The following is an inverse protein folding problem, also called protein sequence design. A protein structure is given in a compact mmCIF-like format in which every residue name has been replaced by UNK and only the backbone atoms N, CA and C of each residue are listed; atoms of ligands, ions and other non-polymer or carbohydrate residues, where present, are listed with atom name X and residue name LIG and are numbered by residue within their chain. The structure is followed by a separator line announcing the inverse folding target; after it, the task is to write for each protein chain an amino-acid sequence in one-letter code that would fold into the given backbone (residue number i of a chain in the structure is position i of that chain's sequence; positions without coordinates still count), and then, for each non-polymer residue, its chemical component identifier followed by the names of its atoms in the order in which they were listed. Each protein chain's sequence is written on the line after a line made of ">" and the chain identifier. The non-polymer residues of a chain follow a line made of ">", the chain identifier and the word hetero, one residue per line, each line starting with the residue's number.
data_IF_792541855637
#
_entry.id   IF_792541855637
#
_cell.length_a   1.000
_cell.length_b   1.000
_cell.length_c   1.000
_cell.angle_alpha   90.00
_cell.angle_beta   90.00
_cell.angle_gamma   90.00
#
_symmetry.space_group_name_H-M   'P 1'
#
loop_
_entity.id
_entity.type
_entity.pdbx_description
1 polymer ?
#
# COMPACT_ATOMS: atom_id res chain seq x y z
N UNK A 1 33.72 -54.48 8.59
CA UNK A 1 33.82 -53.13 8.81
C UNK A 1 32.75 -52.37 8.26
N UNK A 2 32.09 -51.54 8.83
CA UNK A 2 30.27 -51.25 8.67
C UNK A 2 30.75 -50.46 7.48
N UNK A 3 29.25 -49.62 6.69
CA UNK A 3 29.01 -48.91 5.65
C UNK A 3 29.34 -47.48 5.47
N UNK A 4 30.35 -47.58 4.08
CA UNK A 4 29.75 -46.23 4.10
C UNK A 4 29.54 -46.08 2.50
N UNK A 5 28.53 -45.36 1.66
CA UNK A 5 28.06 -44.03 2.05
C UNK A 5 26.88 -44.52 0.76
N UNK A 6 25.29 -44.34 1.22
CA UNK A 6 24.06 -43.83 0.76
C UNK A 6 23.86 -42.34 0.56
N UNK A 7 23.40 -41.75 -0.31
CA UNK A 7 23.21 -40.52 -0.40
C UNK A 7 24.07 -39.31 -1.24
N UNK A 8 23.54 -39.87 -2.69
CA UNK A 8 24.24 -38.95 -3.86
C UNK A 8 22.36 -39.02 -4.26
N UNK A 9 21.66 -37.91 -3.58
CA UNK A 9 20.52 -37.33 -4.18
C UNK A 9 19.95 -36.67 -3.60
N UNK A 10 20.29 -35.43 -2.94
CA UNK A 10 20.10 -33.67 -3.02
C UNK A 10 20.12 -32.69 -3.28
N UNK A 11 19.85 -32.75 -4.61
CA UNK A 11 20.34 -31.76 -5.73
C UNK A 11 19.35 -32.03 -6.83
N UNK A 12 17.90 -31.64 -6.43
CA UNK A 12 17.19 -31.61 -7.26
C UNK A 12 15.84 -30.95 -6.38
N UNK A 13 15.80 -30.04 -5.64
CA UNK A 13 14.55 -29.59 -4.77
C UNK A 13 15.16 -28.46 -4.80
N UNK A 14 15.98 -27.67 -5.73
CA UNK A 14 15.65 -26.37 -6.08
C UNK A 14 14.75 -25.79 -7.07
N UNK A 15 13.46 -26.67 -6.83
CA UNK A 15 12.05 -25.97 -7.23
C UNK A 15 11.29 -24.81 -7.41
N UNK A 16 12.08 -23.59 -8.09
CA UNK A 16 10.73 -23.23 -8.48
C UNK A 16 10.59 -22.12 -7.23
N UNK A 17 10.75 -21.32 -6.59
CA UNK A 17 10.38 -20.33 -6.22
C UNK A 17 10.17 -19.11 -7.09
N UNK A 18 9.03 -18.73 -7.41
CA UNK A 18 8.76 -18.10 -8.49
C UNK A 18 9.03 -16.65 -7.66
N UNK A 19 10.05 -15.75 -7.59
CA UNK A 19 10.12 -14.53 -7.24
C UNK A 19 9.50 -13.52 -8.08
N UNK A 20 8.00 -13.91 -7.89
CA UNK A 20 7.48 -12.55 -8.40
C UNK A 20 8.12 -11.88 -7.16
N UNK A 21 9.39 -10.90 -7.22
CA UNK A 21 9.98 -9.51 -6.48
C UNK A 21 8.62 -8.91 -6.94
N UNK A 22 7.61 -8.85 -6.01
CA UNK A 22 6.71 -7.11 -5.90
C UNK A 22 7.08 -6.46 -6.26
N UNK A 23 7.49 -5.88 -7.10
CA UNK A 23 8.60 -5.03 -8.10
C UNK A 23 7.55 -3.43 -7.17
N UNK A 24 8.09 -2.65 -6.18
CA UNK A 24 7.49 -1.52 -6.19
C UNK A 24 7.07 -0.67 -7.32
N UNK A 25 6.28 0.01 -7.05
CA UNK A 25 5.62 1.25 -8.30
C UNK A 25 6.43 1.75 -8.93
N UNK A 26 6.52 2.18 -9.98
CA UNK A 26 7.68 2.94 -10.33
C UNK A 26 7.66 4.23 -9.82
N UNK A 27 6.58 5.03 -9.75
CA UNK A 27 6.06 6.13 -9.27
C UNK A 27 6.85 6.43 -7.88
N UNK A 28 6.95 5.18 -6.81
CA UNK A 28 7.19 5.16 -5.72
C UNK A 28 8.72 4.66 -5.97
N UNK A 29 8.90 4.06 -6.64
CA UNK A 29 10.88 3.89 -7.41
C UNK A 29 11.76 4.55 -7.00
N UNK A 30 12.20 5.55 -6.92
CA UNK A 30 12.87 6.69 -6.75
C UNK A 30 12.98 7.44 -5.80
N UNK A 31 12.22 6.95 -4.37
CA UNK A 31 12.62 8.02 -3.25
C UNK A 31 11.60 9.66 -3.31
N UNK A 32 10.36 9.20 -4.26
CA UNK A 32 9.53 10.51 -4.27
C UNK A 32 8.34 10.35 -2.84
N UNK A 33 8.09 11.44 -2.81
CA UNK A 33 6.99 11.32 -1.92
C UNK A 33 6.00 12.22 -2.05
N UNK A 34 4.64 11.68 -1.87
CA UNK A 34 3.21 12.22 -2.29
C UNK A 34 2.71 12.24 -0.96
N UNK A 35 1.62 13.53 -1.17
CA UNK A 35 1.34 14.28 0.24
C UNK A 35 -0.31 14.58 -0.09
N UNK A 36 -1.19 14.15 1.00
CA UNK A 36 -2.27 14.82 0.65
C UNK A 36 -2.73 16.21 0.49
N UNK A 37 -1.83 17.51 1.10
CA UNK A 37 -1.91 18.44 1.11
C UNK A 37 -0.10 19.15 0.71
N UNK A 38 -0.41 19.74 -1.15
CA UNK A 38 1.19 20.00 -1.09
C UNK A 38 1.69 20.97 -0.10
N UNK A 39 1.26 21.56 0.66
CA UNK A 39 2.37 22.47 1.49
C UNK A 39 2.68 21.66 2.71
N UNK A 40 2.51 20.20 2.93
CA UNK A 40 3.53 19.33 3.95
C UNK A 40 4.56 18.27 2.99
N UNK A 41 4.74 19.19 1.73
CA UNK A 41 6.09 18.63 1.13
C UNK A 41 7.60 19.19 1.67
N UNK A 42 7.39 20.50 2.44
CA UNK A 42 8.71 21.23 2.54
C UNK A 42 7.97 20.62 4.21
N UNK A 43 7.11 20.54 5.17
CA UNK A 43 6.92 20.85 6.46
C UNK A 43 7.84 19.12 6.80
N UNK A 44 8.73 19.25 8.26
CA UNK A 44 9.38 18.12 8.47
C UNK A 44 8.27 17.48 9.87
N UNK A 45 7.49 17.95 10.45
CA UNK A 45 6.99 17.59 11.44
C UNK A 45 5.40 17.92 11.22
N UNK A 46 4.05 17.33 10.21
CA UNK A 46 2.81 17.77 10.21
C UNK A 46 2.71 17.67 11.74
N UNK A 47 2.19 18.81 12.39
CA UNK A 47 0.74 18.70 13.38
C UNK A 47 -0.20 18.92 13.28
N UNK A 48 -0.30 18.73 11.80
CA UNK A 48 -1.90 18.95 11.66
C UNK A 48 -2.36 17.36 11.05
N UNK A 49 -3.74 17.09 11.94
CA UNK A 49 -4.26 15.70 12.17
C UNK A 49 -4.81 14.86 10.65
N UNK A 50 -4.71 15.69 9.83
CA UNK A 50 -5.48 15.00 8.74
C UNK A 50 -4.05 15.27 7.50
N UNK A 51 -2.72 15.45 7.50
CA UNK A 51 -1.85 14.86 6.36
C UNK A 51 -1.39 13.56 6.03
N UNK A 52 -1.25 13.03 5.41
CA UNK A 52 -0.92 11.83 5.14
C UNK A 52 0.36 11.89 3.73
N UNK A 53 1.50 11.33 4.52
CA UNK A 53 2.65 10.89 3.42
C UNK A 53 2.79 9.82 2.77
N UNK A 54 2.79 9.40 1.92
CA UNK A 54 2.92 7.97 0.56
C UNK A 54 4.74 7.93 0.10
N UNK A 55 5.55 6.93 0.55
CA UNK A 55 6.53 6.69 -0.06
C UNK A 55 6.16 5.30 -0.06
N UNK A 56 7.45 4.85 -1.13
CA UNK A 56 7.60 3.32 -1.39
C UNK A 56 7.59 2.10 -0.10
N UNK A 57 8.05 3.03 1.44
CA UNK A 57 7.86 2.20 2.57
C UNK A 57 6.47 2.09 3.45
N UNK A 58 5.63 3.13 2.94
CA UNK A 58 4.31 3.16 3.49
C UNK A 58 3.32 4.24 3.57
N UNK A 59 2.17 5.21 4.24
CA UNK A 59 1.38 5.57 4.57
C UNK A 59 1.72 6.12 5.94
N UNK A 60 1.73 7.34 6.02
CA UNK A 60 2.51 7.80 7.03
C UNK A 60 1.67 9.18 7.44
N UNK A 61 1.18 9.22 8.78
CA UNK A 61 0.77 10.54 9.29
C UNK A 61 1.16 10.47 10.79
N UNK A 62 -0.45 11.96 11.52
CA UNK A 62 -0.04 11.66 13.10
C UNK A 62 -1.24 10.61 13.22
N UNK A 63 -0.83 9.87 14.82
CA UNK A 63 -1.40 9.34 15.42
C UNK A 63 -1.08 7.43 14.61
N UNK A 64 -1.20 7.26 13.21
CA UNK A 64 -1.07 5.94 12.71
C UNK A 64 -0.52 5.65 11.44
N UNK A 65 0.39 5.11 11.25
CA UNK A 65 1.38 4.54 10.42
C UNK A 65 1.11 2.84 9.48
N UNK A 66 1.19 3.02 8.41
CA UNK A 66 0.99 1.85 7.67
C UNK A 66 2.06 1.37 6.93
N UNK A 67 2.92 0.27 6.91
CA UNK A 67 4.26 -0.31 6.38
C UNK A 67 3.60 -0.77 4.93
N UNK A 68 4.08 -1.18 3.70
CA UNK A 68 4.01 -1.61 2.76
C UNK A 68 4.96 -3.19 3.16
N UNK A 69 3.98 -4.26 2.87
CA UNK A 69 4.37 -5.56 3.07
C UNK A 69 5.06 -6.02 1.46
N UNK A 70 3.73 -5.66 0.02
CA UNK A 70 3.79 -6.18 -0.56
C UNK A 70 3.10 -5.34 -1.29
N UNK A 71 3.53 -5.61 -2.81
CA UNK A 71 2.98 -4.75 -3.77
C UNK A 71 2.42 -5.51 -5.12
N UNK A 72 0.99 -5.42 -5.62
CA UNK A 72 0.69 -6.00 -6.92
C UNK A 72 -0.10 -5.38 -7.64
N UNK A 73 0.09 -5.95 -9.45
CA UNK A 73 0.25 -4.94 -9.91
C UNK A 73 -1.28 -5.51 -10.45
N UNK A 74 -2.57 -4.48 -11.00
CA UNK A 74 -3.77 -4.96 -11.44
C UNK A 74 -3.59 -4.40 -13.05
N UNK A 75 -3.65 -5.99 -13.34
CA UNK A 75 -3.38 -5.87 -15.37
C UNK A 75 -5.40 -5.81 -15.42
N UNK A 76 -5.43 -4.81 -16.69
CA UNK A 76 -6.34 -5.03 -17.92
C UNK A 76 -6.66 -6.75 -18.45
N UNK A 77 -7.58 -7.34 -18.20
CA UNK A 77 -7.61 -8.95 -19.15
C UNK A 77 -7.31 -8.32 -20.89
N UNK A 78 -7.63 -7.37 -21.42
CA UNK A 78 -7.61 -7.19 -22.51
C UNK A 78 -6.14 -6.76 -23.15
N UNK A 79 -5.72 -5.59 -22.64
CA UNK A 79 -4.42 -5.10 -22.87
C UNK A 79 -2.86 -5.59 -22.21
N UNK A 80 -3.45 -6.33 -21.00
CA UNK A 80 -2.45 -6.27 -20.01
C UNK A 80 -1.83 -4.91 -19.12
N UNK A 81 -2.34 -4.07 -19.30
CA UNK A 81 -2.22 -2.60 -18.97
C UNK A 81 -1.90 -2.72 -17.60
N UNK A 82 -1.02 -2.26 -16.81
CA UNK A 82 -1.20 -1.80 -15.23
C UNK A 82 -1.97 -0.50 -15.27
N UNK A 83 -3.28 -0.51 -14.52
CA UNK A 83 -4.30 0.30 -13.91
C UNK A 83 -4.17 0.53 -12.82
N UNK A 84 -3.99 -0.05 -11.74
CA UNK A 84 -4.24 0.06 -10.59
C UNK A 84 -3.15 -0.87 -9.40
N UNK A 85 -2.86 -0.60 -8.42
CA UNK A 85 -1.48 -1.64 -7.91
C UNK A 85 -2.51 -1.31 -6.51
N UNK A 86 -2.07 -3.10 -5.92
CA UNK A 86 -2.61 -3.43 -4.64
C UNK A 86 -1.29 -3.23 -4.03
N UNK A 87 -1.43 -2.88 -2.64
CA UNK A 87 -0.20 -2.93 -1.15
C UNK A 87 -1.26 -4.00 -0.46
N UNK A 88 -0.65 -4.83 0.32
CA UNK A 88 -0.82 -5.60 1.33
C UNK A 88 0.33 -4.46 2.67
N UNK A 89 -0.15 -4.14 3.64
CA UNK A 89 0.54 -3.25 4.94
C UNK A 89 -0.08 -3.95 6.00
N UNK A 90 1.36 -3.25 6.62
CA UNK A 90 0.82 -3.60 8.43
C UNK A 90 0.92 -2.45 9.19
N UNK A 91 -0.33 -2.32 9.79
CA UNK A 91 -0.43 -0.56 10.41
C UNK A 91 -0.73 -0.90 11.84
N UNK A 92 0.27 -0.24 12.22
CA UNK A 92 0.43 0.12 13.91
C UNK A 92 -0.95 1.26 14.45
N UNK A 93 -1.55 0.72 15.61
CA UNK A 93 -2.42 2.13 16.09
C UNK A 93 -1.49 2.63 17.73
N UNK A 94 -1.88 3.27 17.88
CA UNK A 94 -0.82 4.10 19.52
C UNK A 94 -1.23 2.43 20.37
N UNK A 95 -2.08 1.75 20.43
CA UNK A 95 -1.93 0.34 21.03
C UNK A 95 -0.76 -0.62 21.25
N UNK A 96 -0.38 -0.39 20.41
CA UNK A 96 1.05 -1.28 19.52
C UNK A 96 0.30 -2.37 18.94
N UNK A 97 -0.86 -2.42 18.72
CA UNK A 97 -1.72 -3.73 18.26
C UNK A 97 -1.05 -3.61 16.37
N UNK A 98 -0.60 -4.45 15.69
CA UNK A 98 -0.54 -4.24 14.37
C UNK A 98 -1.63 -5.04 13.49
N UNK A 99 -1.90 -4.40 13.03
CA UNK A 99 -3.52 -5.50 11.84
C UNK A 99 -3.18 -4.95 10.65
N UNK A 100 -3.12 -5.92 9.59
CA UNK A 100 -3.44 -5.77 8.25
C UNK A 100 -4.24 -5.34 7.74
N UNK A 101 -3.91 -4.12 6.72
CA UNK A 101 -5.00 -3.46 6.03
C UNK A 101 -4.50 -3.87 4.48
N UNK A 102 -5.48 -3.70 3.50
CA UNK A 102 -4.93 -3.09 2.14
C UNK A 102 -5.62 -2.00 1.00
N UNK A 103 -4.96 -1.45 0.42
CA UNK A 103 -4.41 -0.28 0.31
C UNK A 103 -4.67 -0.71 -1.47
N UNK A 104 -5.87 0.12 -2.11
CA UNK A 104 -5.57 0.20 -3.50
C UNK A 104 -5.01 1.67 -4.34
N UNK A 105 -4.37 1.56 -5.39
CA UNK A 105 -3.67 2.70 -5.47
C UNK A 105 -3.87 2.78 -7.22
N UNK A 106 -4.16 3.85 -7.86
CA UNK A 106 -5.13 4.22 -8.78
C UNK A 106 -3.85 5.52 -9.31
N UNK A 107 -2.31 5.29 -9.87
CA UNK A 107 -2.11 7.02 -10.36
C UNK A 107 -3.15 7.42 -11.74
N UNK A 108 -2.93 8.40 -11.74
CA UNK A 108 -3.72 9.56 -12.78
C UNK A 108 -2.57 10.11 -13.54
N UNK A 109 -3.12 10.48 -14.74
CA UNK A 109 -2.48 10.82 -16.21
C UNK A 109 -1.74 12.15 -15.66
N UNK A 110 -2.49 12.66 -14.40
CA UNK A 110 -2.24 14.24 -14.25
C UNK A 110 -0.96 14.23 -13.26
N UNK A 111 -0.79 12.93 -12.71
CA UNK A 111 0.44 12.75 -11.67
C UNK A 111 -0.08 12.61 -10.32
N UNK A 112 -1.65 12.82 -10.09
CA UNK A 112 -2.02 12.18 -9.46
C UNK A 112 -2.40 11.14 -8.30
N UNK A 113 -2.56 10.66 -7.42
CA UNK A 113 -2.53 9.20 -6.82
C UNK A 113 -3.66 9.54 -6.55
N UNK A 114 -4.80 7.87 -6.58
CA UNK A 114 -5.86 8.15 -5.51
C UNK A 114 -5.59 6.45 -5.02
N UNK A 115 -6.01 7.03 -3.65
CA UNK A 115 -5.62 5.93 -2.61
C UNK A 115 -6.75 5.57 -1.58
N UNK A 116 -7.20 3.90 -1.68
CA UNK A 116 -8.29 3.78 -0.50
C UNK A 116 -7.63 2.96 0.56
N UNK A 117 -7.97 2.77 1.44
CA UNK A 117 -7.43 1.76 2.42
C UNK A 117 -8.92 1.07 2.73
N UNK A 118 -8.86 -0.34 2.68
CA UNK A 118 -10.13 -1.06 2.74
C UNK A 118 -10.41 -1.09 3.85
N UNK A 119 -9.78 -1.43 5.23
CA UNK A 119 -10.19 -1.47 6.39
C UNK A 119 -11.49 0.04 6.12
N UNK A 120 -10.97 1.34 6.28
CA UNK A 120 -11.63 2.93 6.33
C UNK A 120 -12.72 2.36 5.44
N UNK A 121 -12.74 1.85 4.30
CA UNK A 121 -13.82 1.55 3.62
C UNK A 121 -15.19 1.03 4.18
N UNK A 122 -14.62 -0.41 5.00
CA UNK A 122 -15.25 -1.24 5.31
C UNK A 122 -15.87 -0.18 6.62
N UNK A 123 -15.19 0.50 7.62
CA UNK A 123 -15.27 1.30 8.64
C UNK A 123 -16.37 2.11 8.38
N UNK A 124 -16.42 2.89 7.20
CA UNK A 124 -17.32 3.83 6.45
C UNK A 124 -18.27 2.86 6.03
N UNK A 125 -18.78 1.84 5.46
CA UNK A 125 -19.66 0.99 5.30
C UNK A 125 -20.62 0.64 6.55
N UNK A 126 -20.14 0.32 7.60
CA UNK A 126 -20.40 -0.32 8.60
C UNK A 126 -21.09 1.16 9.28
N UNK A 127 -20.63 2.27 9.56
CA UNK A 127 -20.94 3.75 9.84
C UNK A 127 -22.28 4.19 9.34
N UNK A 128 -22.02 3.70 7.63
CA UNK A 128 -23.27 4.31 6.64
C UNK A 128 -24.56 3.68 7.41
N UNK A 129 -24.46 2.18 7.48
CA UNK A 129 -25.95 1.26 7.74
C UNK A 129 -25.93 1.73 9.39
N UNK A 130 -25.50 2.40 10.45
CA UNK A 130 -25.98 2.06 11.38
C UNK A 130 -26.43 3.86 11.56
N UNK A 131 -26.39 4.76 10.40
CA UNK A 131 -26.75 5.92 10.57
C UNK A 131 -28.25 5.90 9.75
N UNK A 132 -28.85 7.72 10.65
CA UNK A 132 -30.34 7.67 9.82
C UNK A 132 -30.00 8.26 8.26
N UNK A 133 -28.85 8.86 8.36
CA UNK A 133 -28.52 10.03 8.03
C UNK A 133 -28.58 9.40 6.05
N UNK A 134 -29.33 10.00 5.18
CA UNK A 134 -29.14 9.35 3.53
C UNK A 134 -27.92 10.59 2.81
N UNK A 135 -27.38 11.26 3.41
CA UNK A 135 -26.61 11.81 2.61
C UNK A 135 -25.06 11.15 2.52
N UNK A 136 -25.06 10.54 1.23
CA UNK A 136 -24.41 9.40 0.54
C UNK A 136 -23.32 10.24 -0.67
N UNK A 137 -21.85 11.23 -0.06
CA UNK A 137 -20.80 11.20 -0.21
C UNK A 137 -20.14 10.86 1.17
N UNK A 138 -18.87 10.19 0.75
CA UNK A 138 -17.76 10.30 -0.19
C UNK A 138 -17.01 9.05 -0.22
N UNK A 139 -16.14 8.60 -1.54
CA UNK A 139 -15.52 7.37 -1.58
C UNK A 139 -14.67 7.66 -0.89
N UNK A 140 -13.91 6.41 -0.36
CA UNK A 140 -12.58 6.80 1.24
C UNK A 140 -11.31 6.42 -0.15
N UNK A 141 -11.31 7.33 -1.10
CA UNK A 141 -10.16 7.95 -1.95
C UNK A 141 -9.28 8.65 -1.38
N UNK A 142 -8.70 8.84 -0.97
CA UNK A 142 -7.51 9.89 -0.73
C UNK A 142 -6.77 10.31 -1.98
N UNK A 143 -6.65 11.68 -2.03
CA UNK A 143 -6.02 12.09 -3.38
C UNK A 143 -4.59 12.55 -2.70
N UNK A 144 -3.48 12.08 -3.20
CA UNK A 144 -2.11 12.52 -3.03
C UNK A 144 -1.12 13.18 -4.26
N UNK A 145 -0.70 13.81 -3.77
CA UNK A 145 0.26 15.01 -5.19
C UNK A 145 1.25 14.70 -4.59
N UNK A 146 2.55 14.40 -6.03
CA UNK A 146 3.92 14.60 -5.80
C UNK A 146 4.32 15.75 -5.38
N UNK A 147 5.16 15.60 -4.45
CA UNK A 147 6.52 16.64 -4.19
C UNK A 147 7.41 17.35 -5.22
N UNK A 148 7.93 18.34 -5.06
CA UNK A 148 8.43 18.60 -6.28
C UNK A 148 10.05 18.42 -5.34
N UNK A 149 10.71 17.89 -6.40
CA UNK A 149 12.26 17.78 -6.15
C UNK A 149 13.23 18.65 -5.76
#
# INVERSE_FOLDING_TARGET
>A
MIAKTFLAALGVMAASTLAHADAIPSFLSDGQKYVTDIKACTAEVVEETDILQLTKDGVFGYEYGCNFVQFMDVRDVGDGKVYQYLAISACGDDSGVTRPDMFTMMPSDEGRLYITSQNEYLTQLALERSSTSTEGHWIVEKEFVRCPN
#
